data_IF_061692487154
#
_entry.id   IF_061692487154
#
_cell.length_a   1.000
_cell.length_b   1.000
_cell.length_c   1.000
_cell.angle_alpha   90.00
_cell.angle_beta   90.00
_cell.angle_gamma   90.00
#
_symmetry.space_group_name_H-M   'P 1'
#
loop_
_entity.id
_entity.type
_entity.pdbx_description
1 polymer ?
#
# COMPACT_ATOMS: atom_id res chain seq x y z
N UNK A 1 -11.97 17.14 28.11
CA UNK A 1 -12.28 17.00 27.05
C UNK A 1 -10.67 16.02 26.31
N UNK A 2 -11.20 14.97 25.39
CA UNK A 2 -10.22 14.51 24.47
C UNK A 2 -9.44 15.24 23.09
N UNK A 3 -8.57 15.12 23.19
CA UNK A 3 -7.99 15.66 21.84
C UNK A 3 -8.48 14.88 20.81
N UNK A 4 -8.26 15.28 19.37
CA UNK A 4 -8.62 14.85 18.68
C UNK A 4 -7.59 13.50 17.97
N UNK A 5 -6.13 13.57 18.21
CA UNK A 5 -5.37 12.47 18.26
C UNK A 5 -5.41 11.52 19.13
N UNK A 6 -6.30 11.49 20.86
CA UNK A 6 -6.33 10.29 21.59
C UNK A 6 -7.56 10.11 21.16
N UNK A 7 -8.68 10.69 20.42
CA UNK A 7 -10.17 10.17 19.53
C UNK A 7 -9.33 9.61 18.40
N UNK A 8 -8.33 9.64 17.41
CA UNK A 8 -7.85 8.75 16.71
C UNK A 8 -6.83 7.25 16.73
N UNK A 9 -6.69 7.49 17.65
CA UNK A 9 -6.12 6.21 18.48
C UNK A 9 -7.03 5.57 19.43
N UNK A 10 -7.71 5.37 19.70
CA UNK A 10 -9.08 5.00 20.06
C UNK A 10 -9.81 4.26 19.24
N UNK A 11 -9.64 4.78 17.95
CA UNK A 11 -10.77 4.61 16.87
C UNK A 11 -10.04 3.42 16.10
N UNK A 12 -8.09 3.85 15.95
CA UNK A 12 -7.43 2.95 15.06
C UNK A 12 -7.14 1.27 16.18
N UNK A 13 -7.82 1.44 17.19
CA UNK A 13 -7.21 0.02 18.33
C UNK A 13 -8.62 -0.86 17.89
N UNK A 14 -9.97 -0.15 17.52
CA UNK A 14 -11.25 -1.09 17.22
C UNK A 14 -10.30 -1.31 15.95
N UNK A 15 -10.87 -3.52 16.27
CA UNK A 15 -11.31 -4.00 15.58
C UNK A 15 -12.13 -3.99 14.41
N UNK A 16 -13.51 -3.16 14.60
CA UNK A 16 -14.15 -2.96 13.78
C UNK A 16 -14.40 -1.31 13.44
N UNK A 17 -13.14 -0.79 13.49
CA UNK A 17 -13.40 0.74 12.58
C UNK A 17 -13.19 0.51 11.33
N UNK A 18 -13.90 1.94 10.66
CA UNK A 18 -14.39 2.08 9.31
C UNK A 18 -12.49 2.87 9.36
N UNK A 19 -12.09 1.96 8.63
CA UNK A 19 -10.78 2.43 7.63
C UNK A 19 -10.97 3.86 7.39
N UNK A 20 -11.70 4.12 6.36
CA UNK A 20 -11.99 5.41 5.88
C UNK A 20 -12.01 6.43 6.61
N UNK A 21 -12.98 6.32 7.68
CA UNK A 21 -13.28 7.18 8.55
C UNK A 21 -11.77 7.47 9.38
N UNK A 22 -11.04 6.52 9.61
CA UNK A 22 -9.62 6.87 10.26
C UNK A 22 -9.02 7.73 9.61
N UNK A 23 -8.87 7.49 8.06
CA UNK A 23 -8.01 7.83 6.85
C UNK A 23 -8.63 10.04 6.92
N UNK A 24 -9.60 9.60 6.61
CA UNK A 24 -10.44 11.12 6.74
C UNK A 24 -10.08 11.91 8.30
N UNK A 25 -10.41 11.19 9.53
CA UNK A 25 -9.32 11.85 10.40
C UNK A 25 -8.31 12.43 10.64
N UNK A 26 -7.46 11.29 10.18
CA UNK A 26 -5.91 11.55 10.01
C UNK A 26 -5.60 12.72 8.75
N UNK A 27 -6.35 12.78 8.03
CA UNK A 27 -6.09 13.51 7.02
C UNK A 27 -6.38 15.43 7.53
N UNK A 28 -7.81 15.19 8.56
CA UNK A 28 -8.09 16.57 8.77
C UNK A 28 -6.40 16.70 9.88
N UNK A 29 -6.61 16.44 11.00
CA UNK A 29 -5.09 16.33 11.80
C UNK A 29 -3.90 16.68 10.76
N UNK A 30 -3.21 16.03 9.77
CA UNK A 30 -1.99 16.44 9.38
C UNK A 30 -2.10 17.32 8.33
N UNK A 31 -3.16 17.95 7.88
CA UNK A 31 -3.89 19.25 7.69
C UNK A 31 -3.71 20.54 8.12
N UNK A 32 -4.45 20.03 9.71
CA UNK A 32 -3.92 21.09 10.39
C UNK A 32 -2.36 21.34 11.32
N UNK A 33 -2.14 20.79 11.13
CA UNK A 33 -0.65 20.38 11.43
C UNK A 33 0.46 20.78 10.43
N UNK A 34 0.10 21.19 9.02
CA UNK A 34 0.62 21.73 7.39
C UNK A 34 1.96 20.22 7.46
N UNK A 35 1.74 19.03 7.87
CA UNK A 35 2.26 17.99 7.03
C UNK A 35 1.93 17.38 5.77
N UNK A 36 2.82 18.12 4.81
CA UNK A 36 2.14 17.62 3.30
C UNK A 36 2.71 16.61 2.72
N UNK A 37 3.79 15.78 3.15
CA UNK A 37 4.57 14.45 3.12
C UNK A 37 2.96 13.23 3.73
N UNK A 38 2.37 13.68 4.84
CA UNK A 38 1.51 12.59 5.23
C UNK A 38 0.18 13.03 4.97
N UNK A 39 -0.37 13.81 4.48
CA UNK A 39 -1.36 14.75 3.52
C UNK A 39 -1.70 13.82 1.92
N UNK A 40 -0.39 13.87 1.31
CA UNK A 40 -0.23 13.08 0.55
C UNK A 40 -0.45 11.83 0.33
N UNK A 41 0.23 10.89 1.43
CA UNK A 41 0.10 9.09 1.60
C UNK A 41 -1.23 9.15 1.64
N UNK A 42 -1.81 9.75 2.66
CA UNK A 42 -3.25 9.61 2.79
C UNK A 42 -4.38 10.03 1.97
N UNK A 43 -4.04 10.55 0.68
CA UNK A 43 -4.50 10.93 -0.29
C UNK A 43 -4.48 9.90 -1.41
N UNK A 44 -3.47 9.61 -1.66
CA UNK A 44 -2.99 8.25 -2.24
C UNK A 44 -3.65 6.68 -1.68
N UNK A 45 -4.05 6.73 -0.14
CA UNK A 45 -4.77 5.25 0.46
C UNK A 45 -5.69 5.78 -0.43
N UNK A 46 -6.65 6.78 -0.30
CA UNK A 46 -8.27 7.26 -0.46
C UNK A 46 -8.69 7.18 -2.19
N UNK A 47 -7.59 7.50 -2.58
CA UNK A 47 -8.04 7.89 -3.96
C UNK A 47 -7.41 6.91 -5.00
N UNK A 48 -6.20 5.90 -4.72
CA UNK A 48 -5.62 5.00 -5.14
C UNK A 48 -3.92 5.69 -5.58
N UNK A 49 -3.10 5.06 -5.88
CA UNK A 49 -1.42 5.18 -6.30
C UNK A 49 -1.15 6.43 -7.50
N UNK A 50 -2.16 5.23 -8.63
CA UNK A 50 -2.24 5.68 -9.79
C UNK A 50 -0.89 5.60 -10.71
N UNK A 51 -0.46 6.46 -11.11
CA UNK A 51 1.17 6.85 -11.51
C UNK A 51 2.28 6.99 -10.46
N UNK A 52 2.01 7.45 -9.19
CA UNK A 52 2.53 7.76 -8.05
C UNK A 52 3.40 6.27 -7.39
N UNK A 53 4.36 6.50 -7.24
CA UNK A 53 5.34 5.17 -6.51
C UNK A 53 4.50 4.12 -4.71
N UNK A 54 3.96 3.04 -5.45
CA UNK A 54 3.28 2.18 -4.42
C UNK A 54 4.20 1.95 -3.31
N UNK A 55 3.88 2.02 -2.15
CA UNK A 55 4.74 1.35 -0.80
C UNK A 55 5.09 0.36 -0.84
N UNK A 56 6.23 -0.31 -0.22
CA UNK A 56 6.26 -1.95 -0.15
C UNK A 56 5.13 -2.52 0.31
N UNK A 57 4.64 -2.19 1.82
CA UNK A 57 3.32 -2.68 1.90
C UNK A 57 2.51 -3.50 1.31
N UNK A 58 2.04 -3.19 0.49
CA UNK A 58 0.99 -3.30 -0.91
C UNK A 58 1.71 -3.94 -1.92
N UNK A 59 3.30 -4.97 -1.56
CA UNK A 59 3.00 -6.02 -2.16
C UNK A 59 2.48 -7.23 -2.12
N UNK A 60 1.90 -7.97 -2.87
CA UNK A 60 1.06 -9.01 -2.69
C UNK A 60 2.17 -10.15 -3.94
N UNK A 61 1.81 -11.84 -3.69
CA UNK A 61 2.31 -12.36 -4.10
C UNK A 61 1.57 -13.31 -4.66
N UNK A 62 1.57 -13.83 -5.82
CA UNK A 62 0.64 -15.14 -6.31
C UNK A 62 1.33 -15.97 -7.17
N UNK A 63 0.39 -17.04 -7.79
CA UNK A 63 0.72 -17.79 -8.48
C UNK A 63 0.74 -17.26 -10.33
N UNK A 64 1.49 -17.00 -10.77
CA UNK A 64 1.36 -17.21 -12.44
C UNK A 64 0.92 -18.64 -13.03
N UNK A 65 -0.44 -18.01 -13.89
CA UNK A 65 -0.97 -19.12 -14.14
C UNK A 65 -1.10 -18.57 -15.82
N UNK A 66 -1.44 -19.88 -17.06
CA UNK A 66 -1.69 -19.81 -18.30
C UNK A 66 -3.25 -20.72 -18.62
N UNK A 67 -3.55 -19.83 -19.22
CA UNK A 67 -4.85 -20.75 -19.99
C UNK A 67 -4.51 -21.85 -20.83
N UNK A 68 -4.97 -22.53 -20.74
CA UNK A 68 -4.33 -24.10 -21.80
C UNK A 68 -5.92 -24.19 -22.01
N UNK A 69 -6.15 -24.44 -23.78
CA UNK A 69 -7.26 -24.81 -23.94
C UNK A 69 -8.16 -25.99 -23.95
N UNK A 70 -7.19 -26.82 -23.26
CA UNK A 70 -7.72 -28.19 -23.11
C UNK A 70 -7.88 -28.58 -21.23
N UNK A 71 -7.13 -27.99 -20.42
CA UNK A 71 -7.01 -27.89 -19.43
C UNK A 71 -7.04 -26.83 -18.06
N UNK A 72 -7.87 -25.76 -19.14
CA UNK A 72 -7.96 -24.34 -18.23
C UNK A 72 -6.66 -24.00 -18.11
N UNK A 73 -7.02 -23.28 -16.76
CA UNK A 73 -6.07 -22.33 -15.65
C UNK A 73 -4.70 -23.28 -15.33
N UNK A 74 -3.93 -23.53 -15.41
CA UNK A 74 -2.49 -24.18 -15.54
C UNK A 74 -1.72 -23.19 -14.67
N UNK A 75 -1.09 -23.63 -13.56
CA UNK A 75 0.60 -22.90 -13.30
C UNK A 75 1.35 -23.04 -13.67
N UNK A 76 1.79 -21.75 -13.76
CA UNK A 76 3.43 -21.65 -15.01
C UNK A 76 4.36 -21.74 -13.95
N UNK A 77 5.67 -22.53 -14.42
CA UNK A 77 7.07 -22.72 -13.36
C UNK A 77 7.60 -22.43 -14.36
N UNK A 78 8.27 -21.51 -14.02
CA UNK A 78 9.81 -20.60 -14.81
C UNK A 78 11.18 -21.00 -14.16
N UNK A 79 12.15 -21.30 -15.24
CA UNK A 79 13.36 -21.95 -14.78
C UNK A 79 14.32 -21.09 -13.99
N UNK A 80 14.21 -19.82 -14.19
CA UNK A 80 14.85 -18.59 -13.38
C UNK A 80 14.39 -18.26 -12.07
N UNK A 81 14.53 -18.30 -11.39
CA UNK A 81 14.16 -17.62 -9.80
C UNK A 81 13.60 -16.43 -9.94
N UNK A 82 14.80 -15.57 -10.59
CA UNK A 82 14.38 -13.92 -10.25
C UNK A 82 13.33 -13.76 -11.50
N UNK A 83 13.15 -14.60 -12.82
CA UNK A 83 11.91 -14.69 -13.38
C UNK A 83 10.40 -14.59 -12.93
N UNK A 84 10.41 -15.86 -11.78
CA UNK A 84 9.72 -16.47 -10.97
C UNK A 84 8.98 -14.93 -10.22
N UNK A 85 10.21 -14.54 -9.50
CA UNK A 85 9.98 -13.05 -8.37
C UNK A 85 9.26 -12.08 -9.07
N UNK A 86 9.78 -11.77 -10.50
CA UNK A 86 9.69 -10.73 -11.45
C UNK A 86 7.81 -10.55 -11.60
N UNK A 87 7.32 -11.72 -12.17
CA UNK A 87 6.12 -12.61 -12.54
C UNK A 87 5.31 -12.58 -11.25
N UNK A 88 5.48 -13.02 -10.24
CA UNK A 88 4.92 -13.54 -9.31
C UNK A 88 4.32 -12.03 -8.26
N UNK A 89 5.27 -11.25 -8.12
CA UNK A 89 5.13 -10.46 -7.08
C UNK A 89 4.47 -8.95 -8.04
N UNK A 90 3.57 -8.36 -7.30
CA UNK A 90 3.11 -6.70 -7.49
C UNK A 90 3.09 -5.83 -6.94
N UNK A 91 2.54 -4.72 -7.04
CA UNK A 91 2.37 -3.99 -5.55
C UNK A 91 0.76 -3.45 -6.01
N UNK A 92 -0.18 -3.18 -5.08
CA UNK A 92 -1.59 -2.60 -5.87
C UNK A 92 -1.63 -1.19 -5.39
N UNK A 93 -1.69 -0.71 -6.58
CA UNK A 93 -1.86 0.61 -6.52
C UNK A 93 -3.35 1.09 -6.43
N UNK A 94 -4.50 0.37 -5.96
CA UNK A 94 -5.86 0.59 -5.39
C UNK A 94 -5.88 1.28 -4.40
N UNK A 95 -7.11 2.12 -4.55
CA UNK A 95 -7.58 2.68 -2.86
C UNK A 95 -7.86 1.95 -2.32
N UNK A 96 -8.08 2.49 -0.69
CA UNK A 96 -8.38 1.62 0.37
C UNK A 96 -9.91 0.90 0.57
N UNK A 97 -10.62 1.50 0.03
CA UNK A 97 -12.20 1.54 -0.16
C UNK A 97 -12.07 0.11 -2.00
N UNK A 98 -11.16 0.92 -2.48
CA UNK A 98 -11.42 -0.59 -3.62
C UNK A 98 -10.94 -2.14 -2.93
N UNK A 99 -9.47 -1.79 -2.20
CA UNK A 99 -9.20 -3.07 -1.73
C UNK A 99 -10.21 -3.54 -0.87
N UNK A 100 -10.93 -2.48 0.65
CA UNK A 100 -12.02 -3.37 1.22
C UNK A 100 -13.04 -4.32 0.53
N UNK A 101 -14.04 -3.03 -0.43
CA UNK A 101 -14.82 -4.05 -0.99
C UNK A 101 -14.49 -5.15 -2.04
N UNK A 102 -13.31 -5.33 -2.29
CA UNK A 102 -12.86 -6.91 -2.77
C UNK A 102 -12.50 -7.32 -1.83
N UNK A 103 -12.13 -7.17 -0.43
CA UNK A 103 -12.06 -8.48 0.52
C UNK A 103 -13.28 -8.74 1.11
N UNK A 104 -14.13 -7.68 1.21
CA UNK A 104 -15.70 -8.27 1.64
C UNK A 104 -16.19 -8.93 0.50
N UNK A 105 -16.69 -8.45 -0.65
CA UNK A 105 -17.63 -9.11 -1.35
C UNK A 105 -16.61 -10.44 -2.62
N UNK A 106 -15.43 -10.54 -2.01
CA UNK A 106 -14.67 -11.69 -2.62
C UNK A 106 -15.67 -13.20 -1.95
N UNK A 107 -15.79 -14.44 -2.73
CA UNK A 107 -16.81 -15.11 -2.36
C UNK A 107 -15.45 -16.31 -2.28
N UNK A 108 -14.66 -16.07 -2.88
CA UNK A 108 -13.37 -17.30 -2.84
C UNK A 108 -12.55 -16.61 -1.85
N UNK A 109 -11.58 -17.44 -1.45
CA UNK A 109 -10.34 -16.89 -0.55
C UNK A 109 -8.70 -16.88 -1.50
N UNK A 110 -9.36 -17.26 -2.76
CA UNK A 110 -7.93 -16.85 -3.99
C UNK A 110 -9.05 -15.71 -4.98
N UNK A 111 -8.23 -14.39 -5.14
CA UNK A 111 -8.21 -13.59 -6.28
C UNK A 111 -7.53 -13.61 -7.30
N UNK A 112 -8.17 -13.30 -8.30
CA UNK A 112 -7.40 -13.14 -9.44
C UNK A 112 -7.27 -11.97 -9.94
N UNK A 113 -5.97 -11.38 -10.56
CA UNK A 113 -5.79 -10.77 -11.28
C UNK A 113 -5.11 -10.76 -12.97
N UNK A 114 -6.03 -10.61 -13.79
CA UNK A 114 -5.53 -10.58 -15.22
C UNK A 114 -4.42 -9.64 -15.71
N UNK A 115 -2.83 -10.20 -15.92
CA UNK A 115 -2.17 -9.36 -16.60
C UNK A 115 -2.38 -8.23 -17.48
N UNK A 116 -1.98 -6.78 -17.35
CA UNK A 116 -2.42 -6.16 -18.49
C UNK A 116 -1.56 -6.29 -19.90
N UNK A 117 -2.22 -6.14 -20.94
CA UNK A 117 -1.49 -6.61 -22.49
C UNK A 117 -0.45 -6.69 -22.58
N UNK A 118 0.35 -5.34 -22.38
CA UNK A 118 2.00 -5.17 -22.71
C UNK A 118 2.45 -6.53 -21.32
N UNK A 119 2.27 -6.59 -20.36
CA UNK A 119 2.42 -7.51 -19.24
C UNK A 119 2.51 -9.13 -19.82
N UNK A 120 1.06 -9.12 -20.48
CA UNK A 120 1.08 -10.46 -21.19
C UNK A 120 2.01 -10.73 -22.10
N UNK A 121 2.14 -9.64 -23.01
CA UNK A 121 2.63 -10.13 -24.10
C UNK A 121 4.51 -10.15 -24.04
N UNK A 122 4.96 -9.27 -22.69
CA UNK A 122 6.03 -9.98 -22.24
C UNK A 122 6.34 -11.22 -21.78
N UNK A 123 5.28 -11.66 -20.52
CA UNK A 123 5.46 -13.01 -19.91
C UNK A 123 5.21 -14.49 -20.90
N UNK A 124 4.53 -14.12 -22.50
CA UNK A 124 4.30 -15.29 -23.15
C UNK A 124 5.72 -14.90 -23.82
N UNK A 125 6.72 -14.46 -24.55
CA UNK A 125 7.82 -14.49 -24.54
C UNK A 125 8.90 -15.17 -24.21
N UNK A 126 8.61 -15.06 -22.72
CA UNK A 126 9.65 -15.69 -21.76
C UNK A 126 9.28 -16.77 -21.17
N UNK A 127 7.73 -17.60 -21.80
CA UNK A 127 6.97 -18.71 -21.62
C UNK A 127 7.38 -19.18 -22.95
N UNK A 128 8.10 -18.29 -24.26
CA UNK A 128 7.82 -19.50 -25.27
C UNK A 128 6.71 -19.84 -26.19
N UNK A 129 5.50 -19.56 -25.32
CA UNK A 129 4.32 -19.37 -26.35
C UNK A 129 2.90 -18.58 -25.81
N UNK A 130 2.31 -18.31 -26.77
CA UNK A 130 1.11 -17.00 -26.50
C UNK A 130 0.06 -17.82 -26.39
N UNK A 131 -0.38 -16.99 -24.87
CA UNK A 131 -1.92 -17.41 -24.20
C UNK A 131 -2.04 -16.13 -23.33
N UNK A 132 -2.77 -16.21 -22.94
CA UNK A 132 -3.39 -15.41 -21.27
C UNK A 132 -3.06 -15.48 -19.87
N UNK A 133 -2.22 -14.68 -19.59
CA UNK A 133 -2.08 -15.07 -18.45
C UNK A 133 -2.84 -14.59 -16.71
N UNK A 134 -2.65 -14.90 -16.11
CA UNK A 134 -3.06 -14.09 -14.61
C UNK A 134 -2.45 -14.69 -13.60
N UNK A 135 -2.37 -13.75 -12.42
CA UNK A 135 -2.10 -13.65 -11.16
C UNK A 135 -2.81 -14.46 -10.21
N UNK A 136 -3.04 -15.54 -9.42
CA UNK A 136 -3.86 -16.04 -8.55
C UNK A 136 -2.99 -15.49 -7.10
N UNK A 137 -3.87 -15.13 -5.91
CA UNK A 137 -3.48 -14.64 -4.65
C UNK A 137 -4.14 -14.74 -3.90
N UNK A 138 -3.90 -14.89 -2.27
CA UNK A 138 -4.77 -15.06 -1.44
C UNK A 138 -5.66 -13.61 -1.10
N UNK A 139 -7.02 -13.54 -0.97
CA UNK A 139 -7.71 -12.86 -0.17
C UNK A 139 -6.79 -11.86 1.09
N UNK A 140 -6.13 -13.00 2.14
CA UNK A 140 -5.81 -12.84 3.29
C UNK A 140 -4.63 -11.91 3.38
N UNK A 141 -3.98 -11.58 2.13
CA UNK A 141 -3.25 -10.47 1.55
C UNK A 141 -3.60 -9.08 1.34
N UNK A 142 -4.74 -8.86 0.84
CA UNK A 142 -5.58 -7.83 0.86
C UNK A 142 -5.82 -7.31 2.64
N UNK A 143 -6.71 -7.99 3.24
CA UNK A 143 -6.54 -7.93 4.50
C UNK A 143 -5.33 -7.24 5.37
N UNK A 144 -4.12 -8.11 5.13
CA UNK A 144 -2.82 -7.34 5.50
C UNK A 144 -2.14 -6.26 5.18
N UNK A 145 -2.74 -5.97 3.93
CA UNK A 145 -2.68 -4.11 3.57
C UNK A 145 -3.70 -3.68 4.42
N UNK A 146 -4.63 -3.29 4.32
CA UNK A 146 -5.71 -3.06 5.31
C UNK A 146 -5.23 -2.90 6.62
N UNK A 147 -4.78 -3.59 7.20
CA UNK A 147 -4.09 -3.66 8.68
C UNK A 147 -3.11 -3.10 8.88
N UNK A 148 -2.49 -2.95 7.66
CA UNK A 148 -0.77 -2.45 7.99
C UNK A 148 -1.33 -0.90 7.68
N UNK A 149 -2.22 -0.51 7.42
CA UNK A 149 -2.60 1.04 7.09
C UNK A 149 -3.39 1.55 7.78
N UNK A 150 -3.92 0.54 9.18
CA UNK A 150 -4.60 1.04 10.32
C UNK A 150 -3.22 1.04 11.16
N UNK A 151 -2.53 0.47 11.41
CA UNK A 151 -1.32 -0.01 12.23
C UNK A 151 -0.67 1.52 12.16
N UNK A 152 0.20 2.02 10.75
CA UNK A 152 0.28 3.32 10.21
C UNK A 152 -0.39 4.43 11.05
N UNK A 153 -1.95 4.62 10.98
CA UNK A 153 -2.35 5.26 11.68
C UNK A 153 -2.07 5.84 12.98
N UNK A 154 -2.16 4.24 13.74
CA UNK A 154 -1.99 4.16 15.13
C UNK A 154 -0.48 4.78 15.53
N UNK A 155 0.55 3.71 14.68
CA UNK A 155 1.98 4.59 15.30
C UNK A 155 1.89 6.05 14.71
N UNK A 156 1.34 6.32 13.73
CA UNK A 156 1.78 7.79 13.97
C UNK A 156 0.79 8.66 14.83
N UNK A 157 -0.39 8.40 15.05
CA UNK A 157 -0.97 9.19 16.08
C UNK A 157 -0.24 9.01 17.47
N UNK A 158 -0.06 7.62 18.05
CA UNK A 158 1.06 7.52 19.23
C UNK A 158 2.53 8.45 19.65
N UNK A 159 2.96 8.75 18.00
CA UNK A 159 4.09 9.80 17.48
C UNK A 159 3.50 11.07 18.00
N UNK A 160 2.60 11.63 17.36
CA UNK A 160 2.45 13.02 17.91
C UNK A 160 1.84 12.99 19.36
N UNK A 161 1.01 12.19 19.84
CA UNK A 161 0.81 12.31 21.33
C UNK A 161 2.06 12.63 22.82
N UNK A 162 3.07 11.26 22.09
CA UNK A 162 4.50 11.40 22.30
C UNK A 162 5.15 12.43 22.29
N UNK A 163 5.01 12.94 21.29
CA UNK A 163 5.45 14.55 21.23
C UNK A 163 4.65 15.79 21.77
N UNK A 164 4.00 15.54 22.69
CA UNK A 164 2.94 16.42 22.96
C UNK A 164 1.78 16.89 22.29
N UNK A 165 1.42 16.24 21.12
CA UNK A 165 0.48 16.95 20.01
C UNK A 165 -0.97 15.75 20.70
N UNK A 166 -1.58 16.67 20.73
CA UNK A 166 -3.04 16.41 21.49
C UNK A 166 -4.18 16.65 20.79
N UNK A 167 -4.26 17.97 20.32
CA UNK A 167 -5.14 18.76 19.42
C UNK A 167 -6.33 18.60 20.42
N UNK A 168 -6.77 19.78 20.86
CA UNK A 168 -7.80 20.00 22.08
C UNK A 168 -8.81 20.75 21.27
N UNK A 169 -10.24 20.39 21.10
CA UNK A 169 -11.19 20.95 20.48
C UNK A 169 -11.42 21.07 18.81
N UNK A 170 -10.29 19.76 18.46
CA UNK A 170 -10.18 20.50 17.37
C UNK A 170 -9.37 21.15 16.43
N UNK A 171 -8.57 21.64 17.85
CA UNK A 171 -7.86 22.77 17.22
C UNK A 171 -6.25 22.27 17.37
N UNK A 172 -5.52 22.90 17.27
CA UNK A 172 -3.66 23.03 17.83
C UNK A 172 -3.56 24.00 17.69
N UNK A 173 -2.62 24.63 18.54
CA UNK A 173 -1.37 25.64 18.94
C UNK A 173 -0.67 25.90 18.00
N UNK A 174 0.16 26.99 18.13
CA UNK A 174 1.50 27.55 17.06
C UNK A 174 2.32 26.73 17.69
N UNK A 175 2.20 26.09 19.02
CA UNK A 175 3.68 25.30 19.71
C UNK A 175 3.62 24.03 19.35
N UNK A 176 2.23 23.05 18.96
CA UNK A 176 2.16 21.51 18.53
C UNK A 176 2.11 21.79 17.17
N UNK A 177 2.10 22.50 15.97
CA UNK A 177 2.14 22.75 14.88
C UNK A 177 3.53 23.24 14.51
N UNK A 178 4.53 23.97 15.57
CA UNK A 178 5.73 23.86 15.38
C UNK A 178 6.75 22.81 15.58
N UNK A 179 6.44 21.90 16.67
CA UNK A 179 6.94 20.57 16.70
C UNK A 179 6.44 19.53 16.34
N UNK A 180 5.30 19.64 15.62
CA UNK A 180 5.29 18.80 14.97
C UNK A 180 6.04 18.34 12.96
N UNK A 181 6.15 19.76 12.51
CA UNK A 181 7.04 20.64 11.58
C UNK A 181 8.47 20.24 11.88
N UNK A 182 9.08 20.81 12.57
CA UNK A 182 10.61 20.31 13.49
C UNK A 182 11.14 18.87 13.58
N UNK A 183 9.74 17.95 14.04
CA UNK A 183 10.55 17.07 14.80
C UNK A 183 10.52 15.65 13.48
N UNK A 184 11.52 15.37 13.05
CA UNK A 184 11.86 14.50 11.97
C UNK A 184 10.86 13.23 12.42
N UNK A 185 10.80 12.65 13.38
CA UNK A 185 10.34 11.42 13.61
C UNK A 185 8.66 11.69 13.25
N UNK A 186 8.43 12.60 13.37
CA UNK A 186 6.78 13.12 12.56
C UNK A 186 6.82 13.58 11.00
N UNK A 187 7.75 14.29 10.31
CA UNK A 187 7.93 14.34 9.32
C UNK A 187 8.67 13.52 8.12
N UNK A 188 9.47 12.87 8.68
CA UNK A 188 9.88 11.61 7.67
C UNK A 188 9.28 10.13 7.96
N UNK A 189 7.71 9.97 9.40
CA UNK A 189 7.04 8.77 9.22
C UNK A 189 7.05 8.14 8.06
N UNK A 190 6.66 8.63 7.59
CA UNK A 190 6.47 7.75 5.78
C UNK A 190 7.57 7.96 4.86
N UNK A 191 8.49 8.53 4.72
CA UNK A 191 9.57 7.74 4.17
C UNK A 191 10.29 6.40 4.95
N UNK A 192 9.63 6.07 5.79
CA UNK A 192 9.36 4.49 6.14
C UNK A 192 8.70 3.57 6.12
N UNK A 193 7.56 3.96 4.81
CA UNK A 193 6.19 3.06 4.25
C UNK A 193 7.19 2.57 2.92
N UNK A 194 7.57 3.92 2.16
CA UNK A 194 8.27 3.84 1.03
C UNK A 194 9.61 3.14 0.63
N UNK A 195 10.17 2.35 1.78
CA UNK A 195 11.15 1.76 2.03
C UNK A 195 12.22 2.37 1.90
N UNK A 196 13.31 2.39 2.87
CA UNK A 196 14.60 3.38 2.56
C UNK A 196 15.42 2.64 1.52
N UNK A 197 15.28 3.95 0.82
CA UNK A 197 16.50 3.61 -0.45
C UNK A 197 17.98 3.67 -0.50
N UNK A 198 17.87 3.34 0.77
CA UNK A 198 19.09 3.45 0.68
C UNK A 198 20.38 2.21 0.59
N UNK A 199 19.93 1.02 -0.20
CA UNK A 199 20.55 -0.21 -0.39
C UNK A 199 20.02 -0.28 -1.90
N UNK A 200 19.55 0.53 -2.50
CA UNK A 200 20.01 -0.16 -4.42
C UNK A 200 20.36 1.06 -4.93
N UNK A 201 21.77 0.79 -5.18
CA UNK A 201 22.51 0.75 -6.55
C UNK A 201 21.90 0.34 -7.53
N UNK A 202 20.65 0.94 -8.15
CA UNK A 202 20.19 0.87 -9.29
C UNK A 202 21.34 0.88 -10.40
N UNK A 203 22.00 0.18 -10.72
CA UNK A 203 22.89 -0.14 -11.92
C UNK A 203 21.79 -0.31 -12.91
N UNK A 204 21.86 1.14 -13.10
CA UNK A 204 21.71 1.06 -14.74
C UNK A 204 21.89 0.13 -15.47
N UNK A 205 21.48 -1.16 -15.35
CA UNK A 205 22.03 -1.69 -16.67
C UNK A 205 21.33 -1.52 -17.85
N UNK A 206 21.78 -0.70 -18.16
CA UNK A 206 21.88 0.15 -19.83
C UNK A 206 22.06 -1.55 -21.04
N UNK A 207 20.33 -2.11 -21.13
CA UNK A 207 20.87 -2.53 -21.85
C UNK A 207 21.17 -2.47 -23.30
N UNK A 208 21.95 -1.28 -24.12
CA UNK A 208 22.89 -1.59 -25.23
C UNK A 208 22.90 -2.69 -25.97
N UNK A 209 22.85 -3.00 -26.90
CA UNK A 209 23.29 -3.81 -28.12
C UNK A 209 23.58 -5.17 -28.01
N UNK A 210 22.83 -6.13 -28.63
CA UNK A 210 23.43 -6.76 -29.56
C UNK A 210 22.11 -7.25 -30.46
#
# INVERSE_FOLDING_TARGET
MNGIVLELQKEAMDKNADIESLLRKSYFIARKLKLPEFEEWIQCEQEGYGKKETPEYRMIQGQLKALNPVRGWIPVVMESAIAEKAFTKTKLPNSVSELYDLYQNAESSMLVMNLPAERNKYVAKCCGFNTQFRLEFGKNQIYSILSRVKNNILDWALTLEESGIVGRDYSFSEEEKKIAQEKTEITNYITNFWGTTTDVQVQQLSLIHI
#
